data_IF_078036112628
#
_entry.id   IF_078036112628
#
_cell.length_a   1.000
_cell.length_b   1.000
_cell.length_c   1.000
_cell.angle_alpha   90.00
_cell.angle_beta   90.00
_cell.angle_gamma   90.00
#
_symmetry.space_group_name_H-M   'P 1'
#
loop_
_entity.id
_entity.type
_entity.pdbx_description
1 polymer ?
#
# COMPACT_ATOMS: atom_id res chain seq x y z
N UNK A 1 -19.55 -7.41 9.80
CA UNK A 1 -20.06 -6.32 10.30
C UNK A 1 -20.70 -5.36 8.92
N UNK A 2 -21.95 -5.77 8.31
CA UNK A 2 -22.43 -5.06 7.20
C UNK A 2 -23.79 -5.48 7.30
N UNK A 3 -24.60 -4.34 8.23
CA UNK A 3 -26.00 -4.29 8.36
C UNK A 3 -26.58 -3.24 9.83
N UNK A 4 -25.66 -1.95 10.07
CA UNK A 4 -25.65 -1.38 10.90
C UNK A 4 -26.17 0.16 11.06
N UNK A 5 -25.83 0.72 9.56
CA UNK A 5 -26.13 2.06 9.39
C UNK A 5 -26.79 2.21 8.53
N UNK A 6 -28.35 3.25 8.81
CA UNK A 6 -29.43 3.64 8.24
C UNK A 6 -28.59 4.75 7.26
N UNK A 7 -27.85 5.35 7.07
CA UNK A 7 -27.63 5.94 6.53
C UNK A 7 -26.86 6.30 5.42
N UNK A 8 -27.89 7.07 3.93
CA UNK A 8 -27.51 6.26 2.62
C UNK A 8 -26.41 7.67 2.18
N UNK A 9 -25.91 8.80 2.87
CA UNK A 9 -25.06 9.50 2.01
C UNK A 9 -23.87 9.99 3.33
N UNK A 10 -22.77 9.49 2.72
CA UNK A 10 -21.85 9.71 4.13
C UNK A 10 -21.07 10.78 3.20
N UNK A 11 -21.22 11.97 4.10
CA UNK A 11 -20.02 13.59 3.84
C UNK A 11 -18.52 13.33 4.27
N UNK A 12 -17.40 13.55 4.27
CA UNK A 12 -16.32 13.83 4.48
C UNK A 12 -15.38 15.14 4.01
N UNK A 13 -15.28 15.64 5.25
CA UNK A 13 -14.28 16.95 4.66
C UNK A 13 -13.14 16.81 5.22
N UNK A 14 -11.88 17.21 4.28
CA UNK A 14 -10.79 16.75 4.54
C UNK A 14 -9.84 17.32 3.95
N UNK A 15 -8.34 17.40 4.17
CA UNK A 15 -7.32 18.04 3.56
C UNK A 15 -6.83 17.76 2.31
N UNK A 16 -6.32 18.13 1.17
CA UNK A 16 -5.62 17.61 -0.29
C UNK A 16 -4.50 16.32 0.59
N UNK A 17 -3.88 16.65 1.61
CA UNK A 17 -3.34 15.94 2.06
C UNK A 17 -3.85 14.33 2.63
N UNK A 18 -5.28 14.37 2.33
CA UNK A 18 -6.41 13.36 2.78
C UNK A 18 -7.16 12.64 1.48
N UNK A 19 -6.76 13.80 0.63
CA UNK A 19 -7.25 13.49 -0.63
C UNK A 19 -6.20 12.34 -1.93
N UNK A 20 -4.70 13.12 -1.44
CA UNK A 20 -3.59 12.46 -2.22
C UNK A 20 -3.51 10.87 -1.86
N UNK A 21 -3.91 10.94 -0.31
CA UNK A 21 -3.55 9.37 -0.05
C UNK A 21 -4.87 8.53 -0.38
N UNK A 22 -5.69 8.76 -0.92
CA UNK A 22 -7.17 8.24 -1.60
C UNK A 22 -6.51 8.00 -3.13
N UNK A 23 -6.39 9.00 -3.80
CA UNK A 23 -5.58 9.19 -4.96
C UNK A 23 -4.98 7.90 -5.30
N UNK A 24 -3.57 7.99 -4.43
CA UNK A 24 -2.61 6.81 -4.50
C UNK A 24 -3.35 5.11 -4.81
N UNK A 25 -4.34 4.85 -3.32
CA UNK A 25 -5.28 3.77 -3.30
C UNK A 25 -5.65 3.22 -4.34
N UNK A 26 -6.24 4.53 -5.25
CA UNK A 26 -7.31 4.45 -6.69
C UNK A 26 -6.17 4.28 -7.77
N UNK A 27 -4.65 4.23 -7.87
CA UNK A 27 -3.78 4.52 -8.94
C UNK A 27 -3.92 5.74 -9.69
N UNK A 28 -4.45 6.80 -9.13
CA UNK A 28 -4.88 7.97 -9.70
C UNK A 28 -3.36 8.47 -9.76
N UNK A 29 -3.18 8.65 -10.74
CA UNK A 29 -1.89 9.27 -11.35
C UNK A 29 -1.22 10.14 -11.90
N UNK A 30 -2.76 10.95 -11.99
CA UNK A 30 -2.79 12.86 -12.65
C UNK A 30 -2.54 13.63 -11.76
N UNK A 31 -2.21 15.06 -12.27
CA UNK A 31 -2.02 16.00 -11.55
C UNK A 31 -2.60 16.33 -10.41
N UNK A 32 -3.73 16.15 -10.89
CA UNK A 32 -5.19 16.89 -9.98
C UNK A 32 -5.39 15.44 -8.55
N UNK A 33 -4.70 14.47 -9.13
CA UNK A 33 -5.16 13.28 -8.30
C UNK A 33 -3.56 13.50 -6.99
N UNK A 34 -2.31 14.06 -7.42
CA UNK A 34 -1.15 14.42 -6.71
C UNK A 34 -1.10 15.68 -5.95
N UNK A 35 -1.91 16.28 -6.76
CA UNK A 35 -2.22 17.95 -6.14
C UNK A 35 -3.75 18.45 -6.50
N UNK A 36 -4.54 17.92 -5.72
CA UNK A 36 -5.81 18.44 -5.68
C UNK A 36 -5.92 19.62 -5.56
N UNK A 37 -6.79 20.11 -6.57
CA UNK A 37 -7.04 21.69 -6.76
C UNK A 37 -8.03 22.20 -5.64
N UNK A 38 -8.38 23.42 -5.27
CA UNK A 38 -9.21 23.75 -3.91
C UNK A 38 -10.68 23.19 -4.03
N UNK A 39 -11.09 22.47 -3.17
CA UNK A 39 -12.67 22.37 -3.07
C UNK A 39 -12.92 20.82 -4.30
N UNK A 40 -11.40 20.27 -4.56
CA UNK A 40 -11.68 18.86 -5.07
C UNK A 40 -12.84 17.55 -4.39
N UNK A 41 -13.37 17.21 -5.00
CA UNK A 41 -14.37 16.56 -4.66
C UNK A 41 -14.08 15.02 -5.26
N UNK A 42 -14.49 14.15 -4.45
CA UNK A 42 -14.39 12.38 -4.95
C UNK A 42 -15.57 12.11 -4.03
N UNK A 43 -16.58 11.61 -5.11
CA UNK A 43 -18.02 10.85 -5.11
C UNK A 43 -17.89 9.12 -5.07
N UNK A 44 -18.15 8.52 -4.21
CA UNK A 44 -18.15 7.06 -4.23
C UNK A 44 -19.32 6.77 -4.32
N UNK A 45 -20.09 6.04 -5.52
CA UNK A 45 -21.51 5.45 -5.37
C UNK A 45 -21.63 3.91 -5.50
N UNK A 46 -22.65 3.59 -4.56
CA UNK A 46 -22.97 2.44 -4.92
C UNK A 46 -24.72 2.18 -5.47
N UNK A 47 -24.27 1.41 -6.64
CA UNK A 47 -24.92 1.31 -7.40
C UNK A 47 -25.88 0.11 -7.59
N UNK A 48 -26.94 -0.58 -7.76
CA UNK A 48 -27.52 -1.97 -8.00
C UNK A 48 -27.96 -1.61 -9.23
N UNK A 49 -27.78 -3.10 -9.90
CA UNK A 49 -28.06 -2.99 -11.53
C UNK A 49 -29.74 -3.66 -11.39
N UNK A 50 -30.32 -3.17 -11.91
CA UNK A 50 -31.72 -3.36 -12.26
C UNK A 50 -32.26 -4.66 -12.38
N UNK A 51 -31.62 -5.13 -13.65
CA UNK A 51 -31.90 -6.98 -14.09
C UNK A 51 -31.56 -7.83 -13.29
N UNK A 52 -30.22 -7.58 -12.74
CA UNK A 52 -29.67 -8.92 -12.32
C UNK A 52 -29.34 -8.43 -10.84
N UNK A 53 -29.58 -7.34 -9.82
CA UNK A 53 -29.26 -7.23 -8.12
C UNK A 53 -27.96 -7.46 -8.24
N UNK A 54 -26.52 -7.22 -8.91
CA UNK A 54 -25.42 -7.21 -8.46
C UNK A 54 -25.24 -5.46 -8.40
N UNK A 55 -24.58 -5.16 -7.48
CA UNK A 55 -24.00 -4.13 -7.06
C UNK A 55 -22.58 -3.91 -7.63
N UNK A 56 -22.72 -2.22 -7.95
CA UNK A 56 -21.19 -2.06 -8.55
C UNK A 56 -21.11 -0.48 -7.77
N UNK A 57 -19.73 -0.36 -8.11
CA UNK A 57 -19.36 1.08 -7.32
C UNK A 57 -18.97 1.99 -8.60
N UNK A 58 -19.57 3.39 -8.13
CA UNK A 58 -18.82 4.43 -9.20
C UNK A 58 -18.15 5.59 -8.42
N UNK A 59 -17.04 5.43 -9.36
CA UNK A 59 -16.16 6.74 -8.19
C UNK A 59 -16.00 8.19 -9.62
N UNK A 60 -16.47 9.23 -9.29
CA UNK A 60 -16.40 10.40 -9.56
C UNK A 60 -15.70 11.84 -8.91
N UNK A 61 -14.52 12.24 -9.94
CA UNK A 61 -13.66 13.13 -9.11
C UNK A 61 -14.49 14.23 -9.97
N UNK A 62 -14.00 15.72 -9.21
CA UNK A 62 -14.54 17.41 -9.88
C UNK A 62 -13.96 18.00 -8.88
N UNK A 63 -13.84 19.31 -9.61
CA UNK A 63 -13.48 20.34 -8.78
C UNK A 63 -14.39 21.88 -9.01
N UNK A 64 -14.24 22.56 -8.68
CA UNK A 64 -15.20 24.50 -9.29
C UNK A 64 -13.65 24.67 -10.13
N UNK A 65 -13.71 25.29 -10.96
CA UNK A 65 -12.70 26.13 -12.03
C UNK A 65 -11.70 26.96 -10.49
N UNK A 66 -10.44 27.31 -11.40
CA UNK A 66 -9.35 27.63 -10.31
C UNK A 66 -9.29 29.54 -10.35
N UNK A 67 -9.57 29.85 -11.05
CA UNK A 67 -9.99 31.47 -11.39
C UNK A 67 -11.09 31.80 -12.04
N UNK A 68 -11.10 33.59 -12.20
CA UNK A 68 -12.38 33.93 -11.68
C UNK A 68 -12.58 33.68 -13.33
N UNK A 69 -12.12 33.56 -13.91
CA UNK A 69 -13.02 33.78 -15.49
C UNK A 69 -13.71 32.45 -15.64
N UNK A 70 -13.22 31.35 -15.17
CA UNK A 70 -14.18 29.86 -15.33
C UNK A 70 -15.60 30.20 -13.88
N UNK A 71 -15.65 31.64 -13.59
CA UNK A 71 -17.18 31.68 -12.25
C UNK A 71 -17.07 30.78 -11.37
N UNK A 72 -15.64 29.87 -11.04
CA UNK A 72 -15.31 28.89 -10.13
C UNK A 72 -17.11 27.55 -10.16
N UNK A 73 -17.26 27.38 -11.24
CA UNK A 73 -18.31 26.10 -11.58
C UNK A 73 -17.89 25.22 -11.31
N UNK A 74 -18.54 24.56 -10.79
CA UNK A 74 -18.04 22.51 -10.27
C UNK A 74 -18.05 21.63 -11.85
N UNK A 75 -17.19 21.03 -12.00
CA UNK A 75 -17.58 20.36 -13.38
C UNK A 75 -16.81 18.86 -12.76
N UNK A 76 -17.60 17.66 -12.93
CA UNK A 76 -16.59 16.66 -13.26
C UNK A 76 -15.60 16.47 -14.29
N UNK A 77 -14.82 15.80 -14.07
CA UNK A 77 -13.45 15.58 -15.14
C UNK A 77 -14.12 14.40 -15.64
N UNK A 78 -13.97 14.60 -16.57
CA UNK A 78 -14.02 13.53 -17.97
C UNK A 78 -13.19 12.79 -18.39
N UNK A 79 -12.09 13.10 -18.25
CA UNK A 79 -10.73 12.24 -18.80
C UNK A 79 -10.10 11.35 -17.11
N UNK A 80 -10.75 11.73 -16.38
CA UNK A 80 -10.60 10.92 -15.20
C UNK A 80 -10.58 9.01 -15.20
N UNK A 81 -9.83 8.21 -14.91
CA UNK A 81 -10.48 7.12 -15.16
C UNK A 81 -10.01 6.36 -13.49
N UNK A 82 -11.17 5.69 -13.12
CA UNK A 82 -11.36 4.33 -12.46
C UNK A 82 -10.76 3.65 -12.72
N UNK A 83 -9.33 2.64 -11.98
CA UNK A 83 -8.91 1.72 -12.10
C UNK A 83 -9.72 0.14 -11.34
N UNK A 84 -10.09 -0.67 -11.70
CA UNK A 84 -10.37 -2.10 -11.19
C UNK A 84 -9.25 -3.41 -11.26
N UNK A 85 -9.61 -4.13 -10.41
CA UNK A 85 -8.99 -5.49 -10.63
C UNK A 85 -9.85 -6.59 -10.85
N UNK A 86 -9.53 -7.44 -12.10
CA UNK A 86 -10.74 -8.61 -11.90
C UNK A 86 -9.97 -9.85 -10.77
N UNK A 87 -10.60 -11.06 -11.08
CA UNK A 87 -10.54 -11.99 -10.26
C UNK A 87 -8.81 -12.82 -10.78
N UNK A 88 -8.24 -12.39 -11.15
CA UNK A 88 -6.97 -13.08 -11.92
C UNK A 88 -6.05 -12.06 -11.44
N UNK A 89 -6.52 -11.07 -10.54
CA UNK A 89 -5.18 -9.76 -10.61
C UNK A 89 -4.88 -9.13 -11.08
N UNK A 90 -5.66 -8.77 -12.66
CA UNK A 90 -5.53 -7.99 -13.66
C UNK A 90 -5.98 -6.79 -13.63
N UNK A 91 -4.92 -5.45 -13.69
CA UNK A 91 -5.69 -4.48 -13.25
C UNK A 91 -6.49 -3.99 -14.74
N UNK A 92 -7.67 -3.10 -14.46
CA UNK A 92 -8.03 -2.57 -15.91
C UNK A 92 -8.76 -1.03 -15.38
N UNK A 93 -8.91 -0.27 -16.78
CA UNK A 93 -9.67 0.88 -16.69
C UNK A 93 -11.20 0.46 -16.78
N UNK A 94 -11.96 1.18 -15.39
CA UNK A 94 -13.30 1.00 -15.99
C UNK A 94 -14.12 1.81 -17.21
N UNK A 95 -14.73 1.67 -17.29
CA UNK A 95 -16.18 1.54 -18.34
C UNK A 95 -17.15 3.01 -17.31
N UNK A 96 -17.26 4.03 -17.75
CA UNK A 96 -17.78 5.10 -17.25
C UNK A 96 -18.11 4.96 -15.37
N UNK A 97 -16.12 4.84 -15.12
CA UNK A 97 -15.84 4.71 -13.36
C UNK A 97 -16.57 4.02 -12.83
N UNK A 98 -17.33 2.94 -13.27
CA UNK A 98 -18.03 1.99 -12.76
C UNK A 98 -17.44 0.52 -12.45
N UNK A 99 -17.38 -0.05 -11.52
CA UNK A 99 -16.96 -0.92 -11.15
C UNK A 99 -17.53 -2.23 -10.49
N UNK A 100 -17.87 -3.68 -10.35
CA UNK A 100 -18.21 -4.48 -10.02
C UNK A 100 -17.47 -4.41 -8.68
N UNK A 101 -18.39 -4.50 -7.74
CA UNK A 101 -18.05 -3.93 -6.11
C UNK A 101 -16.68 -5.00 -6.02
N UNK A 102 -16.84 -6.37 -5.93
CA UNK A 102 -15.86 -7.13 -5.97
C UNK A 102 -14.78 -6.81 -6.37
N UNK A 103 -14.82 -6.68 -7.87
CA UNK A 103 -13.41 -6.02 -8.31
C UNK A 103 -12.71 -4.75 -8.03
N UNK A 104 -13.93 -3.78 -7.14
CA UNK A 104 -13.19 -2.39 -6.72
C UNK A 104 -12.69 -2.82 -5.62
N UNK A 105 -13.42 -3.83 -4.25
CA UNK A 105 -12.64 -3.96 -3.26
C UNK A 105 -11.43 -4.71 -3.41
N UNK A 106 -11.17 -5.84 -4.66
CA UNK A 106 -9.68 -6.04 -4.83
C UNK A 106 -8.55 -5.52 -5.54
N UNK A 107 -9.20 -4.53 -6.18
CA UNK A 107 -8.46 -3.17 -6.47
C UNK A 107 -7.57 -2.46 -5.62
N UNK A 108 -8.76 -1.60 -4.39
CA UNK A 108 -8.50 -0.99 -3.47
C UNK A 108 -7.70 -1.81 -2.55
N UNK A 109 -8.11 -3.76 -1.64
CA UNK A 109 -7.04 -4.05 -0.93
C UNK A 109 -5.73 -4.47 -1.43
N UNK A 110 -5.26 -4.75 -2.66
CA UNK A 110 -4.16 -4.72 -3.29
C UNK A 110 -3.49 -3.59 -3.39
N UNK A 111 -4.10 -2.20 -3.65
CA UNK A 111 -3.63 -0.53 -3.38
C UNK A 111 -3.29 -0.13 -2.38
N UNK A 112 -4.20 -0.59 -0.91
CA UNK A 112 -4.52 -0.02 -0.18
C UNK A 112 -3.59 -0.35 1.15
N UNK A 113 -2.19 0.16 1.82
CA UNK A 113 -2.24 0.10 2.98
C UNK A 113 -2.57 -0.33 4.29
N UNK A 114 -2.70 -1.45 4.54
CA UNK A 114 -1.35 -2.34 4.99
C UNK A 114 -2.00 -3.73 4.38
N UNK A 115 -2.19 -3.98 3.71
CA UNK A 115 -2.86 -5.89 2.90
C UNK A 115 -1.53 -6.44 3.03
N UNK A 116 -0.57 -5.93 1.84
CA UNK A 116 0.55 -6.15 1.36
C UNK A 116 1.24 -5.07 1.35
N UNK A 117 2.37 -5.16 1.44
CA UNK A 117 3.67 -3.57 1.44
C UNK A 117 3.70 -3.55 -0.31
N UNK A 118 3.27 -4.15 -1.07
CA UNK A 118 3.37 -3.81 -2.34
C UNK A 118 2.60 -2.24 -2.61
N UNK A 119 1.26 -1.69 -1.98
CA UNK A 119 0.58 -1.06 -2.43
C UNK A 119 1.10 0.00 -1.94
N UNK A 120 1.60 0.75 -1.21
CA UNK A 120 1.96 1.54 -0.40
C UNK A 120 3.33 1.85 -1.17
N UNK A 121 4.08 0.81 -1.60
CA UNK A 121 5.30 0.44 -2.30
C UNK A 121 5.55 0.81 -3.73
N UNK A 122 4.14 0.69 -4.42
CA UNK A 122 4.14 0.52 -5.96
C UNK A 122 4.71 1.74 -6.34
N UNK A 123 5.62 2.46 -7.34
CA UNK A 123 5.79 3.18 -7.93
C UNK A 123 5.34 2.96 -9.40
N UNK A 124 4.82 3.60 -10.28
CA UNK A 124 4.82 3.41 -11.84
C UNK A 124 6.10 4.33 -12.18
N UNK A 125 6.38 4.09 -13.46
CA UNK A 125 7.70 4.49 -14.23
C UNK A 125 8.01 6.24 -13.94
N UNK A 126 7.12 7.05 -14.10
CA UNK A 126 7.07 8.57 -13.26
C UNK A 126 7.01 8.43 -12.28
N UNK A 127 6.66 8.15 -11.39
CA UNK A 127 7.66 8.64 -9.74
C UNK A 127 8.23 7.79 -9.68
N UNK A 128 9.34 6.78 -10.11
CA UNK A 128 10.09 6.16 -10.21
C UNK A 128 11.42 7.02 -11.02
N UNK A 129 11.04 7.71 -11.61
CA UNK A 129 12.22 8.93 -12.22
C UNK A 129 12.10 9.96 -11.42
N UNK A 130 10.84 10.69 -10.93
CA UNK A 130 10.66 11.83 -9.92
C UNK A 130 11.31 11.85 -8.70
N UNK A 131 11.46 10.40 -7.92
CA UNK A 131 11.83 10.08 -6.99
C UNK A 131 13.38 9.69 -7.10
N UNK A 132 13.77 9.62 -8.69
CA UNK A 132 15.63 9.73 -8.77
C UNK A 132 16.21 8.86 -8.20
N UNK A 133 15.80 7.65 -7.71
CA UNK A 133 16.94 6.58 -7.60
C UNK A 133 17.31 5.72 -8.76
N UNK A 134 18.79 5.45 -7.86
CA UNK A 134 19.69 4.91 -8.78
C UNK A 134 19.21 3.57 -9.37
N UNK A 135 19.81 3.50 -10.87
CA UNK A 135 19.25 2.17 -11.33
C UNK A 135 20.33 0.77 -10.43
N UNK A 136 19.10 -0.21 -10.52
CA UNK A 136 20.00 -1.53 -9.62
C UNK A 136 20.63 -1.02 -8.69
N UNK A 137 22.13 -1.28 -8.48
CA UNK A 137 22.38 -1.08 -6.67
C UNK A 137 24.47 -0.72 -7.15
N UNK A 138 24.68 -1.15 -6.06
CA UNK A 138 26.30 -0.88 -5.67
C UNK A 138 26.49 -2.15 -5.92
N UNK A 139 27.60 -2.82 -6.18
CA UNK A 139 28.81 -3.95 -5.30
C UNK A 139 28.81 -3.55 -4.07
N UNK A 140 29.11 -5.17 -3.26
CA UNK A 140 29.49 -4.86 -2.17
C UNK A 140 30.83 -4.17 -1.52
N UNK A 141 31.01 -3.05 -1.08
CA UNK A 141 32.68 -2.88 -0.87
C UNK A 141 32.38 -1.92 -1.24
N UNK A 142 31.83 -1.24 -2.40
CA UNK A 142 31.60 -0.04 -2.99
C UNK A 142 31.27 1.51 -2.28
N UNK A 143 31.98 2.15 -2.93
CA UNK A 143 31.02 3.58 -1.95
C UNK A 143 30.11 3.76 -2.34
N UNK A 144 29.05 4.39 -1.23
CA UNK A 144 27.48 4.88 -1.55
C UNK A 144 27.25 5.85 -2.57
N UNK A 145 26.83 5.93 -3.14
CA UNK A 145 26.00 7.01 -4.18
C UNK A 145 25.36 7.37 -3.52
N UNK A 146 25.28 8.84 -3.99
CA UNK A 146 24.29 9.77 -3.38
C UNK A 146 22.84 9.77 -3.81
N UNK A 147 22.33 10.03 -2.83
CA UNK A 147 20.50 9.30 -3.00
C UNK A 147 19.87 10.70 -2.93
N UNK A 148 19.27 11.11 -3.48
CA UNK A 148 17.69 12.26 -4.00
C UNK A 148 17.12 12.29 -2.55
N UNK A 149 16.44 13.05 -1.65
CA UNK A 149 16.00 13.23 -1.13
C UNK A 149 14.38 12.17 -0.84
N UNK A 150 13.92 12.43 -2.09
CA UNK A 150 13.12 11.66 -2.57
C UNK A 150 13.26 9.95 -2.31
N UNK A 151 14.18 9.88 -2.91
CA UNK A 151 14.83 8.07 -2.98
C UNK A 151 15.20 7.55 -1.36
N UNK A 152 15.53 8.61 -0.58
CA UNK A 152 15.84 8.38 0.85
C UNK A 152 14.48 8.07 1.80
N UNK A 153 13.87 8.80 1.44
CA UNK A 153 12.38 8.87 1.83
C UNK A 153 11.71 6.94 1.58
N UNK A 154 11.30 6.93 0.45
CA UNK A 154 11.29 5.71 -0.24
C UNK A 154 11.47 4.64 0.35
N UNK A 155 13.14 4.88 0.05
CA UNK A 155 14.03 3.25 0.59
C UNK A 155 13.58 3.03 2.36
N UNK A 156 13.65 4.19 2.99
CA UNK A 156 13.31 4.08 4.51
C UNK A 156 11.86 3.61 4.54
N UNK A 157 10.83 3.94 3.97
CA UNK A 157 9.30 3.33 4.09
C UNK A 157 8.65 2.15 3.23
N UNK A 158 9.74 1.72 2.04
CA UNK A 158 9.23 0.31 1.83
C UNK A 158 11.01 -0.17 1.24
N UNK A 159 11.05 -0.82 2.77
CA UNK A 159 12.64 -1.25 2.23
C UNK A 159 12.62 -2.87 1.96
N UNK A 160 11.18 -3.51 1.76
CA UNK A 160 10.99 -4.94 0.95
C UNK A 160 11.23 -4.18 -0.49
N UNK A 161 10.83 -3.51 -1.27
CA UNK A 161 10.58 -3.18 -2.46
C UNK A 161 11.32 -2.04 -3.12
N UNK A 162 12.58 -1.67 -2.24
CA UNK A 162 12.93 -0.16 -3.02
C UNK A 162 14.25 -0.44 -4.04
N UNK A 163 14.74 -1.98 -4.20
CA UNK A 163 15.27 -2.71 -4.74
C UNK A 163 15.29 -3.59 -5.98
N UNK A 164 16.05 -3.24 -7.07
CA UNK A 164 15.83 -4.56 -7.92
C UNK A 164 15.71 -5.75 -7.48
N UNK A 165 15.89 -6.97 -8.41
CA UNK A 165 15.83 -7.90 -8.25
C UNK A 165 17.21 -8.36 -8.26
N UNK A 166 17.89 -9.24 -7.16
CA UNK A 166 19.18 -9.44 -7.43
C UNK A 166 19.69 -8.38 -5.87
N UNK A 167 19.23 -7.42 -5.55
CA UNK A 167 19.98 -6.33 -4.74
C UNK A 167 19.54 -6.39 -3.32
N UNK A 168 19.81 -6.52 -2.17
CA UNK A 168 19.21 -6.04 -0.82
C UNK A 168 19.31 -4.71 -0.37
N UNK A 169 18.67 -3.91 0.47
CA UNK A 169 18.47 -2.79 1.11
C UNK A 169 19.76 -2.84 2.08
N UNK A 170 20.62 -2.20 2.00
CA UNK A 170 20.78 -1.91 3.15
C UNK A 170 20.76 -1.06 4.03
N UNK A 171 20.22 -1.30 5.43
CA UNK A 171 19.25 0.16 6.31
C UNK A 171 19.96 0.88 6.58
N UNK A 172 21.40 1.20 6.41
CA UNK A 172 22.42 2.17 7.40
C UNK A 172 22.37 3.27 5.72
N UNK A 173 23.22 2.99 4.75
CA UNK A 173 23.36 3.49 3.66
C UNK A 173 22.29 3.71 2.89
N UNK A 174 21.25 3.29 3.07
CA UNK A 174 19.63 2.64 2.30
C UNK A 174 20.47 2.80 0.40
N UNK A 175 21.37 2.01 0.39
CA UNK A 175 21.73 1.43 -0.89
C UNK A 175 21.65 0.38 -1.27
N UNK A 176 20.74 -0.09 -2.39
CA UNK A 176 20.69 -1.30 -2.83
C UNK A 176 21.95 -1.92 -3.21
N UNK A 177 22.55 -3.37 -2.32
CA UNK A 177 23.24 -3.83 -2.26
C UNK A 177 23.64 -5.04 -3.09
N UNK A 178 24.27 -5.39 -4.23
CA UNK A 178 24.19 -6.51 -4.72
C UNK A 178 24.36 -7.92 -3.96
N UNK A 179 23.53 -9.03 -4.00
CA UNK A 179 23.38 -9.95 -3.39
C UNK A 179 23.34 -11.26 -4.05
N UNK A 180 23.55 -11.13 -5.63
CA UNK A 180 23.16 -11.80 -6.19
C UNK A 180 24.31 -12.94 -6.75
N UNK A 181 24.33 -13.74 -7.35
CA UNK A 181 25.90 -14.46 -7.94
C UNK A 181 26.69 -14.09 -8.73
N UNK A 182 26.36 -13.10 -9.57
CA UNK A 182 26.86 -12.22 -10.93
C UNK A 182 27.93 -11.44 -9.67
N UNK A 183 28.12 -11.03 -8.39
CA UNK A 183 28.32 -10.08 -7.46
C UNK A 183 29.60 -10.54 -6.82
N UNK A 184 29.74 -12.08 -7.09
CA UNK A 184 30.53 -12.82 -6.39
C UNK A 184 32.20 -12.59 -6.81
N UNK A 185 32.14 -12.11 -8.23
CA UNK A 185 33.14 -12.79 -8.99
C UNK A 185 34.13 -11.21 -8.84
N UNK A 186 34.35 -10.67 -7.49
CA UNK A 186 35.36 -10.02 -8.01
C UNK A 186 35.94 -9.71 -5.95
N UNK A 187 36.79 -10.67 -5.98
CA UNK A 187 37.12 -10.65 -4.69
C UNK A 187 38.75 -11.45 -5.76
N UNK A 188 39.49 -10.27 -5.95
CA UNK A 188 41.32 -10.84 -6.11
C UNK A 188 41.63 -10.95 -4.87
N UNK A 189 41.89 -11.74 -4.02
CA UNK A 189 42.34 -11.13 -2.52
C UNK A 189 42.16 -12.76 -1.69
N UNK A 190 43.59 -13.64 -1.65
CA UNK A 190 43.10 -14.66 -0.61
C UNK A 190 42.91 -14.61 0.68
N UNK A 191 41.72 -15.33 1.32
CA UNK A 191 42.16 -16.11 2.78
C UNK A 191 41.40 -17.36 2.74
N UNK A 192 42.03 -18.31 2.54
CA UNK A 192 41.11 -19.64 2.88
C UNK A 192 40.68 -20.02 4.04
N UNK A 193 39.43 -20.21 4.18
CA UNK A 193 39.30 -20.98 5.62
C UNK A 193 38.05 -22.25 4.60
N UNK A 194 38.58 -23.13 4.98
CA UNK A 194 38.21 -24.86 4.72
C UNK A 194 36.77 -25.24 5.54
N UNK A 195 35.64 -24.79 4.77
CA UNK A 195 34.44 -25.64 5.43
C UNK A 195 33.71 -26.40 4.20
N UNK A 196 33.79 -27.73 4.32
CA UNK A 196 33.80 -29.09 3.10
C UNK A 196 32.30 -29.03 3.59
N UNK A 197 31.46 -29.44 2.41
CA UNK A 197 30.85 -30.52 2.40
C UNK A 197 29.77 -30.40 1.63
N UNK A 198 29.28 -30.71 0.02
CA UNK A 198 29.66 -32.01 -0.66
C UNK A 198 29.14 -31.65 -2.07
N UNK A 199 29.87 -31.95 -3.12
CA UNK A 199 29.87 -31.82 -4.55
C UNK A 199 29.29 -33.21 -4.87
N UNK A 200 28.32 -32.78 -5.90
CA UNK A 200 27.13 -33.56 -6.78
C UNK A 200 27.30 -32.81 -8.19
N UNK A 201 27.67 -33.94 -9.17
CA UNK A 201 27.80 -34.14 -10.57
C UNK A 201 27.07 -33.85 -11.59
N UNK A 202 27.37 -33.33 -12.70
CA UNK A 202 25.93 -33.09 -13.89
C UNK A 202 24.75 -34.25 -13.66
N UNK A 203 23.13 -33.10 -14.14
CA UNK A 203 23.12 -33.33 -15.56
C UNK A 203 21.86 -32.27 -15.81
N UNK A 204 21.28 -32.18 -17.12
CA UNK A 204 20.73 -31.44 -17.55
C UNK A 204 18.72 -31.45 -16.63
N UNK A 205 17.94 -30.47 -17.08
CA UNK A 205 16.67 -29.78 -17.30
C UNK A 205 15.89 -30.30 -16.11
N UNK A 206 15.60 -29.29 -14.98
CA UNK A 206 14.11 -28.76 -14.42
C UNK A 206 14.02 -27.62 -13.74
N UNK A 207 13.15 -26.42 -14.02
CA UNK A 207 12.73 -25.67 -12.83
C UNK A 207 12.06 -26.16 -11.59
N UNK A 208 13.19 -25.26 -10.67
CA UNK A 208 12.13 -25.68 -9.44
C UNK A 208 11.19 -24.19 -8.83
N UNK A 209 10.36 -25.23 -8.74
CA UNK A 209 8.93 -24.33 -8.04
C UNK A 209 9.68 -23.38 -6.85
N UNK A 210 8.97 -22.29 -6.40
CA UNK A 210 9.17 -21.98 -5.14
C UNK A 210 8.91 -23.04 -3.90
N UNK A 211 9.87 -23.03 -3.29
CA UNK A 211 10.54 -23.31 -2.21
C UNK A 211 10.59 -22.78 -0.86
N UNK A 212 9.89 -22.45 0.48
CA UNK A 212 9.26 -21.96 1.43
C UNK A 212 10.64 -20.90 1.99
N UNK A 213 9.96 -19.64 2.73
CA UNK A 213 10.69 -19.36 3.28
C UNK A 213 10.87 -20.04 5.25
N UNK A 214 12.09 -20.44 5.21
CA UNK A 214 12.32 -20.80 6.62
C UNK A 214 11.56 -19.82 7.88
N UNK A 215 11.40 -21.13 8.97
CA UNK A 215 10.40 -20.32 9.61
C UNK A 215 10.96 -19.89 10.88
N UNK A 216 12.42 -18.94 10.67
CA UNK A 216 13.08 -18.25 11.27
C UNK A 216 12.55 -16.62 11.74
N UNK A 217 11.90 -16.02 10.76
CA UNK A 217 11.64 -14.37 10.47
C UNK A 217 10.06 -14.42 10.67
N UNK A 218 9.38 -15.40 11.22
CA UNK A 218 7.85 -14.82 11.83
C UNK A 218 8.02 -14.23 13.41
N UNK A 219 9.08 -14.86 14.27
CA UNK A 219 8.98 -15.06 15.35
C UNK A 219 9.18 -13.09 15.92
N UNK A 220 10.37 -12.19 15.58
CA UNK A 220 10.15 -11.24 15.75
C UNK A 220 9.04 -9.70 15.40
N UNK A 221 8.64 -10.04 14.57
CA UNK A 221 7.24 -8.80 14.42
C UNK A 221 6.14 -9.20 15.16
N UNK A 222 5.65 -10.13 15.40
CA UNK A 222 4.42 -10.62 16.28
C UNK A 222 4.50 -10.20 17.95
N UNK A 223 5.89 -10.05 18.45
CA UNK A 223 5.96 -9.75 19.73
C UNK A 223 5.64 -8.23 20.06
N UNK A 224 6.03 -7.21 19.10
CA UNK A 224 5.93 -5.68 18.80
C UNK A 224 4.43 -4.93 19.21
N UNK A 225 3.86 -5.99 18.29
CA UNK A 225 2.46 -5.50 17.85
C UNK A 225 1.08 -5.98 19.01
N UNK A 226 1.58 -7.41 19.61
CA UNK A 226 0.58 -7.81 20.62
C UNK A 226 0.40 -7.04 21.58
N UNK A 227 1.62 -6.21 22.15
CA UNK A 227 1.36 -5.40 23.56
C UNK A 227 0.71 -4.51 23.47
N UNK A 228 0.67 -3.56 22.35
CA UNK A 228 -0.11 -2.30 22.09
C UNK A 228 -1.98 -3.33 21.59
N UNK A 229 -1.72 -3.99 21.48
CA UNK A 229 -3.47 -4.47 20.96
C UNK A 229 -3.91 -4.80 22.23
N UNK A 230 -3.26 -5.95 23.07
CA UNK A 230 -3.69 -6.30 24.58
C UNK A 230 -4.32 -5.39 25.28
N UNK A 231 -3.44 -4.30 25.43
CA UNK A 231 -3.76 -3.36 26.26
C UNK A 231 -4.59 -2.10 25.81
N UNK A 232 -4.80 -2.20 24.77
CA UNK A 232 -6.09 -1.12 24.16
C UNK A 232 -7.69 -1.97 24.79
N UNK A 233 -7.53 -3.35 24.20
CA UNK A 233 -8.75 -4.07 24.29
C UNK A 233 -8.52 -4.02 25.88
N UNK A 234 -7.72 -5.00 27.15
CA UNK A 234 -7.78 -4.64 28.53
C UNK A 234 -8.62 -3.26 28.99
N UNK A 235 -8.47 -1.88 28.69
CA UNK A 235 -8.79 -0.79 28.92
C UNK A 235 -10.16 -0.53 28.35
N UNK A 236 -10.67 -1.19 27.19
CA UNK A 236 -11.71 -1.00 26.39
C UNK A 236 -12.91 -2.00 27.08
N UNK A 237 -12.30 -3.07 27.45
CA UNK A 237 -13.22 -4.20 28.29
C UNK A 237 -13.02 -3.59 29.80
N UNK A 238 -12.20 -2.87 30.70
CA UNK A 238 -12.23 -2.64 31.87
C UNK A 238 -13.31 -1.38 31.88
N UNK A 239 -13.70 -0.47 30.64
CA UNK A 239 -14.17 0.80 30.75
C UNK A 239 -15.77 0.42 30.55
N UNK A 240 -15.94 -0.18 29.94
CA UNK A 240 -17.42 -1.03 29.35
C UNK A 240 -17.97 -1.56 31.27
N UNK A 241 -16.89 -2.64 31.34
CA UNK A 241 -17.28 -3.14 32.40
C UNK A 241 -17.72 -2.55 34.13
N UNK A 242 -17.03 -1.01 34.20
CA UNK A 242 -17.07 -0.50 35.24
C UNK A 242 -18.45 0.47 34.76
N UNK A 243 -18.51 1.13 33.31
CA UNK A 243 -19.74 1.86 33.10
C UNK A 243 -20.88 0.56 33.35
N UNK A 244 -20.68 -0.21 32.89
CA UNK A 244 -22.14 -1.14 33.14
C UNK A 244 -22.61 -1.95 34.21
N UNK A 245 -21.77 -1.25 35.59
CA UNK A 245 -22.04 -2.05 37.23
C UNK A 245 -22.64 -0.68 37.57
N UNK A 246 -22.03 0.63 37.08
CA UNK A 246 -22.06 2.03 37.67
C UNK A 246 -24.09 1.60 37.38
N UNK A 247 -24.56 1.47 35.85
CA UNK A 247 -25.94 1.64 35.81
C UNK A 247 -26.86 0.44 36.16
N UNK A 248 -26.42 -0.51 36.85
CA UNK A 248 -26.94 -1.61 37.63
C UNK A 248 -27.01 -1.29 39.01
N UNK A 249 -26.23 -0.31 39.57
CA UNK A 249 -26.38 -0.22 40.72
C UNK A 249 -27.22 1.16 41.20
N UNK A 250 -27.52 1.99 40.20
CA UNK A 250 -28.37 3.08 39.79
C UNK A 250 -30.31 2.76 40.21
N UNK A 251 -29.74 1.65 39.78
CA UNK A 251 -31.99 1.32 39.95
C UNK A 251 -32.11 0.48 41.38
N UNK A 252 -31.24 0.36 42.49
CA UNK A 252 -31.51 -0.44 43.85
C UNK A 252 -31.75 0.64 45.15
N UNK A 253 -31.55 2.34 44.74
CA UNK A 253 -31.71 2.79 45.83
C UNK A 253 -33.05 4.42 45.55
N UNK A 254 -34.42 3.55 46.01
CA UNK A 254 -35.41 4.46 45.86
C UNK A 254 -36.45 3.72 46.77
N UNK A 255 -36.19 4.14 48.34
CA UNK A 255 -37.46 3.48 49.08
C UNK A 255 -38.64 3.95 48.73
#
# INVERSE_FOLDING_TARGET
MANTKTFKLFHYSAHDTTLIRIACSLQDTTNDGLLPPFAQTLVLELLENEKDKTFHVRALRGHPGQTPDTGFHFAWETDWQLKCMDAWQQAYNAVDNTCPVADFVRFVQWSAPPVTSKGYCYLDERFLQLINCPAGGIQSGEAPLPLSSGCQYYRKRCPSYACERGYMLNSVSLQCVCVSSSCSSVSTGTRRLVGRFIDADYDEVAMPQSSGMSSASVAAVVLGSLCVGILVTAFITSALCLCSRSSKYAQLEQP
#
